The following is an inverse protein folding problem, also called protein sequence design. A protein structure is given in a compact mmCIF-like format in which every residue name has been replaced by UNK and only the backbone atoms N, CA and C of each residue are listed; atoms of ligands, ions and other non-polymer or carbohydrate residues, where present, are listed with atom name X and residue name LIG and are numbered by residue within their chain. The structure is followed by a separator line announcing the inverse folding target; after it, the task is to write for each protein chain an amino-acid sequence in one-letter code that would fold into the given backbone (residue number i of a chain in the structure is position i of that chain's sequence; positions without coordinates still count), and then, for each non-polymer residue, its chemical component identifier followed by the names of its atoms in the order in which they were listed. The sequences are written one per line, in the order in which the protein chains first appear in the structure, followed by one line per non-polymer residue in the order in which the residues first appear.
data_IF_008081825260
#
_entry.id   IF_008081825260
#
_cell.length_a   1.000
_cell.length_b   1.000
_cell.length_c   1.000
_cell.angle_alpha   90.00
_cell.angle_beta   90.00
_cell.angle_gamma   90.00
#
_symmetry.space_group_name_H-M   'P 1'
#
loop_
_entity.id
_entity.type
_entity.pdbx_description
1 polymer ?
#
# COMPACT_ATOMS: atom_id res chain seq x y z
N UNK A 1 -28.66 -2.05 31.43
CA UNK A 1 -27.35 -3.22 31.35
C UNK A 1 -27.85 -4.03 29.85
N UNK A 2 -27.46 -3.98 29.22
CA UNK A 2 -25.89 -4.27 28.77
C UNK A 2 -25.83 -3.64 27.61
N UNK A 3 -24.75 -2.71 27.32
CA UNK A 3 -24.18 -1.97 26.01
C UNK A 3 -23.20 -3.18 25.59
N UNK A 4 -23.73 -3.65 24.56
CA UNK A 4 -23.19 -4.28 23.13
C UNK A 4 -21.90 -2.94 22.82
N UNK A 5 -20.88 -3.64 23.20
CA UNK A 5 -19.60 -2.89 23.03
C UNK A 5 -19.37 -3.74 21.60
N UNK A 6 -19.39 -3.56 20.53
CA UNK A 6 -18.91 -3.91 19.47
C UNK A 6 -17.58 -3.59 19.12
N UNK A 7 -16.46 -4.79 19.31
CA UNK A 7 -15.12 -4.01 19.43
C UNK A 7 -14.55 -3.86 18.43
N UNK A 8 -14.66 -2.21 17.79
CA UNK A 8 -14.24 -2.27 16.23
C UNK A 8 -13.35 -2.14 15.36
N UNK A 9 -12.60 -3.14 16.12
CA UNK A 9 -11.31 -3.82 15.29
C UNK A 9 -11.14 -5.16 14.66
N UNK A 10 -12.70 -5.43 14.48
CA UNK A 10 -12.85 -7.17 13.47
C UNK A 10 -13.99 -6.63 12.36
N UNK A 11 -14.03 -5.29 11.60
CA UNK A 11 -14.93 -5.05 10.85
C UNK A 11 -14.18 -5.28 9.20
N UNK A 12 -14.87 -5.62 8.68
CA UNK A 12 -14.86 -5.91 6.99
C UNK A 12 -14.77 -4.25 6.22
N UNK A 13 -13.49 -3.77 5.79
CA UNK A 13 -13.17 -2.58 4.92
C UNK A 13 -14.27 -2.22 4.60
N UNK A 14 -15.35 -0.86 4.85
CA UNK A 14 -15.79 -0.12 4.26
C UNK A 14 -15.60 0.73 2.77
N UNK A 15 -16.65 0.49 1.85
CA UNK A 15 -16.57 1.18 0.59
C UNK A 15 -15.83 2.48 0.60
N UNK A 16 -16.02 3.36 1.43
CA UNK A 16 -16.14 4.75 1.96
C UNK A 16 -14.53 4.72 2.26
N UNK A 17 -14.34 3.95 3.46
CA UNK A 17 -13.01 4.10 4.30
C UNK A 17 -11.65 3.67 3.31
N UNK A 18 -11.99 2.70 2.11
CA UNK A 18 -11.18 2.59 0.97
C UNK A 18 -11.21 3.45 0.52
N UNK A 19 -11.95 4.16 -0.09
CA UNK A 19 -12.31 5.33 -0.95
C UNK A 19 -11.44 6.48 -0.35
N UNK A 20 -11.65 6.89 0.82
CA UNK A 20 -10.86 7.94 1.57
C UNK A 20 -9.61 7.62 2.00
N UNK A 21 -9.28 6.07 2.01
CA UNK A 21 -7.85 5.83 2.00
C UNK A 21 -6.74 6.17 0.20
N UNK A 22 -7.69 5.63 -0.43
CA UNK A 22 -6.96 5.95 -1.58
C UNK A 22 -6.79 7.60 -2.36
N UNK A 23 -7.88 8.42 -1.61
CA UNK A 23 -7.87 9.96 -1.82
C UNK A 23 -6.75 10.21 -1.42
N UNK A 24 -6.39 9.97 0.23
CA UNK A 24 -5.22 10.34 1.33
C UNK A 24 -3.81 9.99 1.12
N UNK A 25 -3.65 8.89 -0.02
CA UNK A 25 -2.36 8.53 -0.73
C UNK A 25 -1.52 9.79 -0.69
N UNK A 26 -0.19 9.67 -0.47
CA UNK A 26 0.59 10.85 -1.14
C UNK A 26 1.22 10.23 -2.36
N UNK A 27 1.23 11.56 -3.41
CA UNK A 27 1.56 11.95 -4.64
C UNK A 27 2.95 11.72 -4.88
N UNK A 28 3.68 11.34 -6.21
CA UNK A 28 4.82 11.55 -6.30
C UNK A 28 5.91 10.34 -5.70
N UNK A 29 5.27 9.64 -5.03
CA UNK A 29 6.01 8.26 -4.83
C UNK A 29 6.83 7.06 -5.86
N UNK A 30 7.52 6.36 -6.03
CA UNK A 30 8.34 5.33 -6.64
C UNK A 30 7.04 4.24 -6.66
N UNK A 31 6.82 3.46 -7.59
CA UNK A 31 5.75 2.41 -7.68
C UNK A 31 7.04 1.29 -6.94
N UNK A 32 6.63 0.59 -6.69
CA UNK A 32 6.76 -0.81 -6.08
C UNK A 32 7.53 -1.84 -7.34
N UNK A 33 7.55 -3.42 -7.36
CA UNK A 33 7.31 -3.85 -8.75
C UNK A 33 6.50 -4.10 -9.25
N UNK A 34 5.46 -3.87 -8.91
CA UNK A 34 3.80 -3.58 -9.58
C UNK A 34 4.00 -2.51 -11.25
N UNK A 35 5.35 -1.66 -10.53
CA UNK A 35 4.79 -0.50 -11.55
C UNK A 35 3.38 0.60 -11.37
N UNK A 36 2.44 0.23 -10.37
CA UNK A 36 1.24 1.09 -9.85
C UNK A 36 1.77 2.37 -9.31
N UNK A 37 1.66 3.58 -9.33
CA UNK A 37 1.78 4.62 -8.81
C UNK A 37 0.36 5.08 -7.87
N UNK A 38 0.20 5.61 -6.92
CA UNK A 38 -0.39 6.66 -6.57
C UNK A 38 -1.22 6.86 -7.16
N UNK A 39 -0.58 7.68 -8.57
CA UNK A 39 -1.66 8.86 -9.02
C UNK A 39 -2.28 8.14 -9.76
N UNK A 40 -1.71 6.86 -10.21
CA UNK A 40 -2.73 5.99 -10.98
C UNK A 40 -3.85 5.20 -10.77
N UNK A 41 -3.47 5.25 -9.44
CA UNK A 41 -4.94 4.65 -8.36
C UNK A 41 -5.91 5.65 -7.98
N UNK A 42 -5.41 6.68 -7.91
CA UNK A 42 -6.14 7.76 -8.12
C UNK A 42 -6.87 8.01 -9.75
N UNK A 43 -6.49 8.13 -9.95
CA UNK A 43 -6.97 8.93 -11.54
C UNK A 43 -8.12 7.41 -12.18
N UNK A 44 -8.07 6.37 -11.44
CA UNK A 44 -9.29 5.09 -11.83
C UNK A 44 -10.38 5.48 -11.06
N UNK A 45 -10.74 6.80 -9.94
CA UNK A 45 -11.45 7.09 -9.14
C UNK A 45 -12.52 6.28 -8.86
N UNK A 46 -13.66 6.01 -9.09
CA UNK A 46 -15.06 4.57 -8.42
C UNK A 46 -14.62 3.46 -8.57
N UNK A 47 -13.78 3.41 -10.28
CA UNK A 47 -13.41 1.73 -10.69
C UNK A 47 -12.66 1.49 -9.31
N UNK A 48 -11.39 1.84 -9.71
CA UNK A 48 -10.14 1.62 -8.89
C UNK A 48 -10.74 1.48 -6.87
N UNK A 49 -11.69 2.12 -6.85
CA UNK A 49 -12.05 1.72 -5.61
C UNK A 49 -12.92 0.74 -5.10
N UNK A 50 -13.52 0.40 -6.51
CA UNK A 50 -14.71 -0.91 -6.28
C UNK A 50 -13.60 -1.94 -6.45
N UNK A 51 -12.52 -1.92 -7.33
CA UNK A 51 -11.98 -3.55 -7.17
C UNK A 51 -11.36 -3.26 -6.19
N UNK A 52 -10.84 -2.62 -5.32
CA UNK A 52 -10.12 -2.33 -4.65
C UNK A 52 -10.46 -2.87 -2.69
N UNK A 53 -12.28 -2.34 -2.73
CA UNK A 53 -12.84 -2.85 -1.56
C UNK A 53 -13.32 -4.33 -2.16
N UNK A 54 -13.43 -5.41 -3.29
CA UNK A 54 -13.22 -5.79 -3.55
C UNK A 54 -12.21 -7.40 -3.21
N UNK A 55 -11.01 -6.86 -3.39
CA UNK A 55 -9.57 -7.18 -2.53
C UNK A 55 -9.60 -7.22 -1.12
N UNK A 56 -9.58 -6.26 -0.81
CA UNK A 56 -9.66 -6.12 0.71
C UNK A 56 -10.46 -7.52 1.62
N UNK A 57 -12.07 -7.37 0.94
CA UNK A 57 -13.01 -7.93 1.75
C UNK A 57 -12.67 -9.45 1.47
N UNK A 58 -11.54 -9.82 0.12
CA UNK A 58 -11.59 -10.87 0.08
C UNK A 58 -10.76 -11.59 0.68
N UNK A 59 -9.42 -10.53 0.96
CA UNK A 59 -8.45 -10.96 1.82
C UNK A 59 -8.77 -10.87 3.22
N UNK A 60 -9.74 -10.37 3.81
CA UNK A 60 -10.71 -10.47 5.41
C UNK A 60 -11.09 -11.64 5.08
N UNK A 61 -11.81 -12.34 4.55
CA UNK A 61 -12.43 -13.33 4.38
C UNK A 61 -11.62 -14.66 4.13
N UNK A 62 -10.56 -14.37 3.58
CA UNK A 62 -9.78 -15.56 3.24
C UNK A 62 -8.64 -16.03 4.09
N UNK A 63 -8.05 -14.18 4.92
CA UNK A 63 -7.11 -14.29 5.95
C UNK A 63 -5.84 -14.73 5.02
N UNK A 64 -5.67 -13.99 4.23
CA UNK A 64 -4.78 -14.31 2.71
C UNK A 64 -4.16 -13.10 2.13
N UNK A 65 -3.11 -12.56 2.37
CA UNK A 65 -2.63 -11.27 1.72
C UNK A 65 -1.88 -11.80 0.22
N UNK A 66 -1.62 -11.38 -0.71
CA UNK A 66 -1.04 -11.33 -1.82
C UNK A 66 0.34 -11.44 -1.52
N UNK A 67 1.29 -12.84 -1.96
CA UNK A 67 3.00 -12.39 -1.36
C UNK A 67 3.77 -11.47 -2.18
N UNK A 68 3.23 -10.85 -3.28
CA UNK A 68 3.54 -9.43 -4.03
C UNK A 68 3.16 -8.57 -2.59
N UNK A 69 2.67 -8.34 -1.97
CA UNK A 69 2.84 -7.21 -0.81
C UNK A 69 4.47 -7.72 0.17
N UNK A 70 4.60 -8.49 0.28
CA UNK A 70 6.00 -8.94 0.91
C UNK A 70 7.22 -8.69 0.17
N UNK A 71 6.74 -8.54 -1.16
CA UNK A 71 8.04 -8.28 -1.98
C UNK A 71 8.68 -6.53 -1.51
N UNK A 72 9.83 -6.13 -1.82
CA UNK A 72 10.33 -4.98 -2.41
C UNK A 72 11.26 -5.10 -3.36
N UNK A 73 11.68 -4.11 -4.43
CA UNK A 73 13.08 -3.42 -4.98
C UNK A 73 13.81 -2.81 -4.24
N UNK A 74 14.92 -3.34 -3.61
CA UNK A 74 15.93 -2.56 -2.74
C UNK A 74 16.41 -2.08 -4.14
N UNK A 75 16.90 -0.68 -3.76
CA UNK A 75 17.44 0.58 -4.47
C UNK A 75 18.62 1.07 -3.86
N UNK A 76 20.21 1.06 -4.15
CA UNK A 76 20.88 2.07 -3.26
C UNK A 76 21.02 3.23 -3.68
N UNK A 77 20.67 4.33 -2.60
CA UNK A 77 20.93 5.64 -2.90
C UNK A 77 22.17 5.69 -2.48
N UNK A 78 22.86 6.84 -3.04
CA UNK A 78 24.21 7.33 -2.51
C UNK A 78 24.12 8.61 -1.37
N UNK A 79 24.51 8.37 -0.91
CA UNK A 79 24.48 9.24 0.18
C UNK A 79 25.47 10.45 0.39
N UNK A 80 27.16 10.13 0.57
CA UNK A 80 28.07 11.21 0.28
C UNK A 80 29.65 10.45 0.33
N UNK A 81 30.82 10.85 0.01
CA UNK A 81 31.95 10.29 0.12
C UNK A 81 32.24 9.54 -1.78
N UNK A 82 33.10 8.81 -1.60
CA UNK A 82 33.27 8.06 -2.57
C UNK A 82 32.13 7.60 -3.12
N UNK A 83 31.94 7.21 -4.23
CA UNK A 83 30.93 6.71 -5.05
C UNK A 83 31.36 4.82 -5.63
N UNK A 84 32.87 4.79 -5.49
CA UNK A 84 33.33 3.59 -5.48
C UNK A 84 32.58 2.53 -4.14
N UNK A 85 33.08 3.36 -3.26
CA UNK A 85 32.50 2.29 -1.81
C UNK A 85 31.17 2.02 -1.63
N UNK A 86 31.09 0.60 -1.14
CA UNK A 86 29.45 0.61 -0.98
C UNK A 86 29.06 1.22 0.40
N UNK A 87 29.66 1.69 1.43
CA UNK A 87 29.41 2.01 2.46
C UNK A 87 28.42 3.42 2.54
N UNK A 88 29.05 4.15 1.05
CA UNK A 88 29.00 5.45 1.23
C UNK A 88 27.54 6.09 0.58
N UNK A 89 26.53 4.48 0.32
CA UNK A 89 25.36 4.37 -0.14
C UNK A 89 24.54 3.96 0.79
N UNK A 90 22.83 3.82 0.76
CA UNK A 90 22.43 3.46 1.84
C UNK A 90 20.95 2.58 1.09
N UNK A 91 20.38 1.62 0.94
CA UNK A 91 19.23 1.00 0.41
C UNK A 91 18.00 1.69 1.19
N UNK A 92 17.28 1.72 -0.02
CA UNK A 92 15.33 2.14 0.18
C UNK A 92 14.94 0.89 -0.80
N UNK A 93 13.82 0.63 -0.11
CA UNK A 93 12.94 -0.54 -0.34
C UNK A 93 12.12 0.34 -1.05
N UNK A 94 11.59 -0.17 -2.45
CA UNK A 94 10.62 0.70 -3.20
C UNK A 94 9.39 -0.83 -2.59
N UNK A 95 8.55 -0.71 -2.30
CA UNK A 95 7.24 -1.42 -2.17
C UNK A 95 5.83 -0.83 -3.20
N UNK A 96 5.03 -2.17 -3.12
CA UNK A 96 3.75 -1.95 -4.16
C UNK A 96 2.85 -1.00 -3.06
N UNK A 97 2.14 -0.17 -3.56
CA UNK A 97 1.36 1.11 -3.53
C UNK A 97 0.15 0.21 -2.34
N UNK A 98 -0.12 -0.83 -2.89
CA UNK A 98 -1.27 -1.98 -2.77
C UNK A 98 -0.67 -2.56 -2.05
#
# INVERSE_FOLDING_TARGET
EKLSSTNKGEQMPEFLEVKISIESLKKKKAPGSDNITTELLQAGEEHTVKVMHMLFNKIYKQEQVPSEWGKAIILPIYKKGDKSECENYRGISLLSVL
#
